data_IF_772951860513
#
_entry.id   IF_772951860513
#
_cell.length_a   1.000
_cell.length_b   1.000
_cell.length_c   1.000
_cell.angle_alpha   90.00
_cell.angle_beta   90.00
_cell.angle_gamma   90.00
#
_symmetry.space_group_name_H-M   'P 1'
#
loop_
_entity.id
_entity.type
_entity.pdbx_description
1 polymer ?
#
# COMPACT_ATOMS: atom_id res chain seq x y z
N UNK A 1 4.49 16.31 4.06
CA UNK A 1 3.75 15.53 2.53
C UNK A 1 4.88 14.40 2.86
N UNK A 2 4.17 13.22 3.21
CA UNK A 2 4.73 11.86 3.07
C UNK A 2 5.22 11.60 1.12
N UNK A 3 6.23 11.83 1.20
CA UNK A 3 6.66 11.71 -0.41
C UNK A 3 7.59 9.94 -0.95
N UNK A 4 6.52 8.71 -0.42
CA UNK A 4 6.58 7.82 -0.87
C UNK A 4 6.38 7.20 -2.59
N UNK A 5 7.36 6.99 -2.82
CA UNK A 5 6.75 6.74 -4.36
C UNK A 5 7.73 5.85 -4.88
N UNK A 6 7.43 5.78 -6.57
CA UNK A 6 8.42 4.64 -6.96
C UNK A 6 9.28 4.48 -6.70
N UNK A 7 10.13 5.13 -6.54
CA UNK A 7 11.95 5.17 -6.45
C UNK A 7 11.94 4.74 -5.36
N UNK A 8 10.99 4.63 -4.61
CA UNK A 8 11.43 4.17 -2.73
C UNK A 8 10.78 2.04 -2.88
N UNK A 9 9.96 2.46 -4.03
CA UNK A 9 9.83 0.51 -3.61
C UNK A 9 10.75 0.19 -3.93
N UNK A 10 11.25 -0.98 -3.01
CA UNK A 10 12.15 -2.40 -2.92
C UNK A 10 11.98 -2.94 -4.46
N UNK A 11 10.63 -3.71 -4.80
CA UNK A 11 10.29 -4.74 -6.05
C UNK A 11 10.41 -3.53 -7.24
N UNK A 12 10.48 -4.31 -8.11
CA UNK A 12 10.62 -4.01 -9.81
C UNK A 12 9.71 -5.15 -10.21
N UNK A 13 8.51 -6.20 -9.87
CA UNK A 13 7.71 -6.62 -11.10
C UNK A 13 6.93 -5.90 -11.32
N UNK A 14 6.14 -4.98 -10.68
CA UNK A 14 4.79 -3.72 -10.34
C UNK A 14 4.65 -3.97 -11.90
N UNK A 15 3.29 -3.64 -12.07
CA UNK A 15 2.56 -3.52 -13.13
C UNK A 15 2.19 -2.26 -12.98
N UNK A 16 2.20 -1.14 -13.75
CA UNK A 16 1.85 0.22 -13.39
C UNK A 16 0.70 0.83 -14.52
N UNK A 17 -0.62 -0.01 -14.32
CA UNK A 17 -1.87 0.22 -14.98
C UNK A 17 -2.20 1.78 -15.03
N UNK A 18 -3.01 2.20 -15.68
CA UNK A 18 -3.34 3.86 -15.48
C UNK A 18 -4.48 3.51 -14.91
N UNK A 19 -5.05 4.28 -14.14
CA UNK A 19 -6.12 4.27 -13.79
C UNK A 19 -6.91 5.95 -13.73
N UNK A 20 -8.15 5.71 -13.79
CA UNK A 20 -9.06 6.79 -14.33
C UNK A 20 -8.51 7.86 -13.06
N UNK A 21 -9.42 9.34 -13.56
CA UNK A 21 -9.28 9.94 -12.34
C UNK A 21 -10.16 9.68 -11.48
N UNK A 22 -10.04 10.11 -9.79
CA UNK A 22 -10.60 9.50 -8.66
C UNK A 22 -11.07 8.05 -8.75
N UNK A 23 -10.39 7.18 -9.28
CA UNK A 23 -10.59 4.87 -9.13
C UNK A 23 -10.32 5.16 -7.72
N UNK A 24 -10.71 4.80 -7.22
CA UNK A 24 -10.79 4.38 -5.53
C UNK A 24 -9.84 3.08 -5.59
N UNK A 25 -9.04 2.47 -6.31
CA UNK A 25 -7.65 2.12 -5.69
C UNK A 25 -6.52 2.73 -5.74
N UNK A 26 -7.17 4.15 -6.33
CA UNK A 26 -5.54 4.91 -5.71
C UNK A 26 -6.36 6.62 -5.03
N UNK A 27 -7.00 6.57 -4.87
CA UNK A 27 -8.25 7.35 -4.64
C UNK A 27 -9.05 7.36 -3.09
N UNK A 28 -9.10 7.90 -1.88
CA UNK A 28 -10.24 8.48 -0.97
C UNK A 28 -9.67 7.51 0.49
N UNK A 29 -10.05 6.93 0.78
CA UNK A 29 -9.76 6.04 2.26
C UNK A 29 -10.14 4.77 1.53
N UNK A 30 -9.16 3.48 2.22
CA UNK A 30 -9.18 2.24 2.34
C UNK A 30 -10.66 1.75 2.49
N UNK A 31 -10.87 1.23 2.32
CA UNK A 31 -12.00 0.41 2.11
C UNK A 31 -12.07 -1.02 1.45
N UNK A 32 -13.41 -1.34 1.41
CA UNK A 32 -13.78 -2.41 0.56
C UNK A 32 -13.58 -2.67 -1.01
N UNK A 33 -12.76 -1.78 -1.65
CA UNK A 33 -12.15 -1.49 -2.73
C UNK A 33 -10.96 -2.80 -3.03
N UNK A 34 -11.02 -3.51 -3.73
CA UNK A 34 -10.25 -4.43 -3.76
C UNK A 34 -8.88 -3.97 -4.42
N UNK A 35 -7.85 -4.96 -3.64
CA UNK A 35 -6.23 -4.49 -3.39
C UNK A 35 -5.56 -5.34 -4.74
N UNK A 36 -4.60 -4.74 -5.73
CA UNK A 36 -4.01 -5.51 -6.28
C UNK A 36 -2.31 -5.47 -5.71
N UNK A 37 -1.86 -6.50 -4.88
CA UNK A 37 -0.24 -6.26 -4.54
C UNK A 37 0.51 -6.10 -5.51
N UNK A 38 0.65 -6.50 -6.77
CA UNK A 38 0.92 -6.31 -8.35
C UNK A 38 0.94 -5.22 -8.34
N UNK A 39 -0.16 -4.25 -8.72
CA UNK A 39 0.36 -3.56 -9.30
C UNK A 39 1.10 -1.97 -7.79
N UNK A 40 1.82 -1.05 -8.68
CA UNK A 40 2.52 -0.32 -8.23
C UNK A 40 1.91 0.83 -7.67
N UNK A 41 1.06 1.53 -8.63
CA UNK A 41 0.20 2.58 -7.98
C UNK A 41 -0.89 2.54 -6.94
N UNK A 42 -1.21 1.14 -6.65
CA UNK A 42 -2.00 1.01 -5.74
C UNK A 42 -1.52 0.55 -4.60
N UNK A 43 0.09 0.06 -4.54
CA UNK A 43 0.92 -0.69 -3.53
C UNK A 43 1.12 1.05 -2.84
N UNK A 44 1.87 1.92 -3.69
CA UNK A 44 2.31 3.27 -3.48
C UNK A 44 1.12 3.86 -2.85
N UNK A 45 -0.31 4.28 -3.57
CA UNK A 45 -1.25 4.47 -2.47
C UNK A 45 -1.58 3.96 -1.98
N UNK A 46 -1.59 3.07 -1.63
CA UNK A 46 -2.14 2.56 0.17
C UNK A 46 -0.77 2.93 1.30
N UNK A 47 0.28 2.55 0.85
CA UNK A 47 1.49 3.01 1.64
C UNK A 47 1.08 4.28 2.05
N UNK A 48 1.07 5.28 1.11
CA UNK A 48 1.06 6.17 1.69
C UNK A 48 -0.32 7.25 2.39
N UNK A 49 -1.32 6.47 2.27
CA UNK A 49 -2.48 6.22 3.21
C UNK A 49 -2.58 6.51 4.39
N UNK A 50 -2.03 5.41 4.41
CA UNK A 50 -1.62 4.30 5.66
C UNK A 50 -0.53 4.60 6.89
N UNK A 51 0.72 5.66 5.86
CA UNK A 51 1.56 6.60 6.80
C UNK A 51 1.02 7.96 7.16
N UNK A 52 -0.09 8.55 6.68
CA UNK A 52 -0.80 9.36 6.93
C UNK A 52 -2.09 9.43 7.86
N UNK A 53 -2.37 8.08 7.80
CA UNK A 53 -3.61 7.73 8.80
C UNK A 53 -2.89 7.67 10.22
N UNK A 54 -1.47 6.91 10.41
CA UNK A 54 -0.85 6.71 11.33
C UNK A 54 0.51 7.33 11.74
N UNK A 55 0.61 8.90 11.05
CA UNK A 55 1.30 9.83 11.08
C UNK A 55 2.96 9.73 11.22
N UNK A 56 3.41 8.11 10.33
CA UNK A 56 4.48 7.97 9.54
C UNK A 56 4.78 8.70 8.66
N UNK A 57 6.26 9.41 9.00
CA UNK A 57 7.36 9.93 7.82
C UNK A 57 8.57 9.57 7.64
N UNK A 58 8.87 8.72 7.78
CA UNK A 58 10.38 8.28 7.18
C UNK A 58 9.69 7.31 5.64
N UNK A 59 10.64 7.30 4.92
CA UNK A 59 10.19 6.56 3.79
C UNK A 59 10.45 4.33 3.96
N UNK A 60 11.61 4.54 4.91
CA UNK A 60 12.06 3.38 5.54
C UNK A 60 10.42 2.39 6.26
N UNK A 61 9.80 3.72 6.49
CA UNK A 61 8.65 2.37 7.44
C UNK A 61 7.20 2.18 5.70
N UNK A 62 7.59 2.92 4.82
CA UNK A 62 7.23 2.03 3.80
C UNK A 62 7.18 1.24 3.19
N UNK A 63 8.88 0.88 3.33
CA UNK A 63 9.45 -0.16 2.78
C UNK A 63 9.68 -1.47 3.62
N UNK A 64 9.49 -1.37 4.78
CA UNK A 64 8.64 -2.46 5.76
C UNK A 64 7.22 -2.46 5.89
N UNK A 65 6.21 -1.77 5.30
CA UNK A 65 4.86 -2.52 4.73
C UNK A 65 4.94 -2.66 3.36
N UNK A 66 5.61 -2.69 2.47
CA UNK A 66 5.79 -2.87 1.19
C UNK A 66 6.25 -4.35 1.31
N UNK A 67 7.17 -4.62 1.62
CA UNK A 67 8.06 -5.93 1.88
C UNK A 67 6.93 -7.07 2.71
N UNK A 68 6.17 -6.36 3.77
CA UNK A 68 5.04 -7.45 4.77
C UNK A 68 4.34 -7.32 3.29
N UNK A 69 3.28 -6.65 2.84
CA UNK A 69 2.73 -7.01 1.78
C UNK A 69 3.05 -7.72 0.51
N UNK A 70 3.84 -7.48 0.36
CA UNK A 70 4.91 -8.12 -1.35
C UNK A 70 4.50 -9.92 -0.99
N UNK A 71 4.93 -9.67 0.42
CA UNK A 71 5.94 -11.21 0.53
C UNK A 71 5.00 -12.22 1.66
N UNK A 72 4.17 -11.34 2.42
CA UNK A 72 3.56 -12.06 3.45
C UNK A 72 2.14 -11.95 3.44
N UNK A 73 1.39 -11.10 2.76
CA UNK A 73 -0.09 -10.60 2.58
C UNK A 73 -0.55 -12.11 2.10
N UNK A 74 -1.42 -12.60 3.04
CA UNK A 74 -2.16 -13.88 2.84
C UNK A 74 -3.07 -13.81 1.56
N UNK A 75 -3.15 -14.57 0.89
CA UNK A 75 -4.48 -14.92 -0.62
C UNK A 75 -5.55 -14.61 0.11
N UNK A 76 -6.37 -15.05 0.88
CA UNK A 76 -7.56 -14.43 1.40
C UNK A 76 -8.15 -13.10 1.54
N UNK A 77 -6.75 -12.75 1.75
CA UNK A 77 -7.25 -10.72 2.08
C UNK A 77 -6.70 -10.28 1.18
N UNK A 78 -8.22 -9.01 0.73
CA UNK A 78 -8.52 -8.93 -0.76
C UNK A 78 -8.63 -7.51 -1.11
N UNK A 79 -8.87 -6.75 -0.05
CA UNK A 79 -9.31 -5.69 0.36
C UNK A 79 -8.70 -4.73 0.78
N UNK A 80 -8.55 -3.50 0.32
CA UNK A 80 -7.45 -1.92 1.05
C UNK A 80 -8.02 -2.05 2.78
N UNK A 81 -8.95 -2.52 3.40
CA UNK A 81 -9.55 -2.46 4.60
C UNK A 81 -8.77 -3.87 5.26
N UNK A 82 -8.79 -4.67 4.75
CA UNK A 82 -8.68 -5.52 5.36
C UNK A 82 -6.69 -5.73 5.08
N UNK A 83 -6.21 -5.31 4.35
CA UNK A 83 -4.63 -5.04 4.18
C UNK A 83 -4.46 -4.01 5.45
N UNK A 84 -5.03 -3.16 5.31
CA UNK A 84 -4.74 -1.80 6.24
C UNK A 84 -4.61 -2.99 7.73
N UNK A 85 -6.21 -3.57 8.41
CA UNK A 85 -6.30 -3.88 9.68
C UNK A 85 -4.82 -5.57 9.40
N UNK A 86 -4.73 -6.30 8.82
CA UNK A 86 -3.62 -7.09 8.59
C UNK A 86 -2.05 -6.41 9.00
N UNK A 87 -1.80 -5.39 8.35
CA UNK A 87 -0.55 -4.53 8.59
C UNK A 87 -0.56 -3.91 10.12
N UNK A 88 -1.46 -3.46 10.74
CA UNK A 88 -1.57 -3.08 12.00
C UNK A 88 -1.18 -4.27 12.58
N UNK A 89 -1.68 -5.29 12.89
CA UNK A 89 -0.81 -6.80 13.36
C UNK A 89 -0.02 -6.95 13.51
N UNK A 90 0.54 -6.78 12.11
CA UNK A 90 1.86 -7.58 11.28
C UNK A 90 2.84 -6.32 11.65
N UNK A 91 2.93 -5.13 11.36
CA UNK A 91 3.71 -4.00 11.48
C UNK A 91 4.69 -3.97 12.79
N UNK A 92 5.42 -4.49 12.79
CA UNK A 92 6.22 -4.76 14.48
C UNK A 92 7.83 -3.89 13.99
N UNK A 93 8.28 -2.64 14.63
CA UNK A 93 9.13 -1.48 14.35
C UNK A 93 10.50 -2.23 15.45
#
# INVERSE_FOLDING_TARGET
MILFSRRNLHYTDYKWTAYIQNDPRVNGRPDHTVFNKNEGNEMVYLINKLMMIWDYRFANTGNKMEKLIHDKLPAEISSQEEVQQWLKTNLKF
#
